data_IF_136174161383
#
_entry.id   IF_136174161383
#
_cell.length_a   1.000
_cell.length_b   1.000
_cell.length_c   1.000
_cell.angle_alpha   90.00
_cell.angle_beta   90.00
_cell.angle_gamma   90.00
#
_symmetry.space_group_name_H-M   'P 1'
#
loop_
_entity.id
_entity.type
_entity.pdbx_description
1 polymer ?
#
# COMPACT_ATOMS: atom_id res chain seq x y z
N UNK A 1 0.52 10.04 -37.61
CA UNK A 1 0.95 8.80 -36.93
C UNK A 1 0.84 9.37 -35.56
N UNK A 2 -0.15 9.89 -34.94
CA UNK A 2 -0.88 10.00 -34.05
C UNK A 2 -0.10 9.23 -32.68
N UNK A 3 0.35 9.85 -31.85
CA UNK A 3 0.94 8.97 -30.14
C UNK A 3 0.02 8.79 -29.90
N UNK A 4 -0.47 7.62 -28.92
CA UNK A 4 -1.59 7.41 -27.78
C UNK A 4 -0.88 8.82 -27.11
N UNK A 5 -1.96 9.71 -26.50
CA UNK A 5 -1.88 10.29 -25.54
C UNK A 5 -2.54 9.44 -24.28
N UNK A 6 -1.31 9.69 -23.37
CA UNK A 6 -1.28 9.02 -21.89
C UNK A 6 -3.08 9.53 -21.66
N UNK A 7 -3.80 8.93 -20.90
CA UNK A 7 -5.01 9.04 -20.25
C UNK A 7 -4.46 9.91 -18.84
N UNK A 8 -4.74 11.17 -18.43
CA UNK A 8 -4.75 11.50 -17.92
C UNK A 8 -5.83 11.50 -16.72
N UNK A 9 -5.15 10.62 -16.08
CA UNK A 9 -6.57 10.27 -14.52
C UNK A 9 -6.50 11.90 -13.98
N UNK A 10 -7.78 12.31 -13.13
CA UNK A 10 -7.79 13.30 -12.46
C UNK A 10 -7.05 13.63 -11.35
N UNK A 11 -6.48 14.63 -11.29
CA UNK A 11 -5.96 15.23 -9.87
C UNK A 11 -6.45 15.02 -8.78
N UNK A 12 -6.65 14.45 -7.79
CA UNK A 12 -6.70 14.64 -6.44
C UNK A 12 -7.79 14.57 -6.16
N UNK A 13 -8.37 13.63 -5.26
CA UNK A 13 -8.95 12.91 -4.08
C UNK A 13 -8.18 12.49 -3.03
N UNK A 14 -7.33 13.15 -1.90
CA UNK A 14 -7.13 12.66 -1.01
C UNK A 14 -7.61 11.61 -0.64
N UNK A 15 -7.05 10.84 -0.26
CA UNK A 15 -8.05 9.24 0.51
C UNK A 15 -7.87 9.76 1.92
N UNK A 16 -8.91 10.39 2.60
CA UNK A 16 -9.34 10.42 3.43
C UNK A 16 -10.16 8.99 4.67
N UNK A 17 -8.90 8.30 5.06
CA UNK A 17 -9.56 7.27 5.35
C UNK A 17 -8.65 6.62 6.37
N UNK A 18 -9.50 6.56 7.61
CA UNK A 18 -8.85 6.24 8.88
C UNK A 18 -8.14 4.63 8.57
N UNK A 19 -6.90 4.82 9.13
CA UNK A 19 -6.10 3.34 10.09
C UNK A 19 -6.12 3.47 11.31
N UNK A 20 -6.83 1.81 11.43
CA UNK A 20 -6.42 1.93 13.37
C UNK A 20 -5.51 1.10 13.76
N UNK A 21 -4.56 0.65 12.84
CA UNK A 21 -3.46 -0.25 13.26
C UNK A 21 -2.54 1.52 13.81
N UNK A 22 -1.75 0.94 15.54
CA UNK A 22 -0.30 1.77 15.36
C UNK A 22 0.19 0.76 16.06
N UNK A 23 1.78 0.65 15.34
CA UNK A 23 2.92 0.01 15.74
C UNK A 23 3.81 0.92 16.71
N UNK A 24 4.03 0.59 17.48
CA UNK A 24 5.16 1.17 18.65
C UNK A 24 6.39 0.26 18.83
N UNK A 25 6.50 -0.88 18.36
CA UNK A 25 7.58 -2.15 18.52
C UNK A 25 7.22 -2.88 17.35
N UNK A 26 7.98 -4.19 17.59
CA UNK A 26 7.75 -5.30 16.89
C UNK A 26 6.38 -5.61 16.49
N UNK A 27 5.66 -6.46 15.26
CA UNK A 27 4.71 -6.96 14.82
C UNK A 27 4.28 -8.40 15.62
N UNK A 28 5.50 -9.28 15.56
CA UNK A 28 5.31 -10.14 16.48
C UNK A 28 4.79 -10.44 18.28
N UNK A 29 4.69 -8.87 17.94
CA UNK A 29 4.07 -8.53 19.76
C UNK A 29 2.63 -8.27 19.48
N UNK A 30 2.46 -8.36 18.71
CA UNK A 30 0.67 -7.78 18.64
C UNK A 30 0.04 -8.95 18.79
N UNK A 31 -1.14 -9.36 18.99
CA UNK A 31 -2.23 -10.46 19.35
C UNK A 31 -2.64 -10.56 17.96
N UNK A 32 -3.16 -12.09 17.30
CA UNK A 32 -2.88 -12.22 15.69
C UNK A 32 -4.54 -11.69 15.32
N UNK A 33 -5.78 -10.93 16.27
CA UNK A 33 -6.47 -10.27 15.75
C UNK A 33 -5.80 -8.73 15.28
N UNK A 34 -4.90 -8.20 16.17
CA UNK A 34 -4.21 -6.96 15.60
C UNK A 34 -3.59 -7.01 14.36
N UNK A 35 -2.27 -8.49 14.65
CA UNK A 35 -1.83 -8.92 13.29
C UNK A 35 -2.73 -8.78 12.04
N UNK A 36 -4.01 -9.68 12.24
CA UNK A 36 -4.66 -9.85 11.18
C UNK A 36 -5.35 -8.20 11.11
N UNK A 37 -5.85 -7.19 11.48
CA UNK A 37 -6.25 -5.70 10.99
C UNK A 37 -4.82 -5.26 10.55
N UNK A 38 -3.99 -5.01 10.86
CA UNK A 38 -2.76 -4.25 10.59
C UNK A 38 -2.44 -5.05 8.81
N UNK A 39 -2.43 -6.70 8.37
CA UNK A 39 -1.94 -6.97 7.33
C UNK A 39 -3.70 -6.69 6.25
N UNK A 40 -4.69 -6.66 6.85
CA UNK A 40 -5.66 -6.23 6.04
C UNK A 40 -5.36 -4.43 5.25
N UNK A 41 -5.18 -3.86 6.65
CA UNK A 41 -5.00 -2.32 6.39
C UNK A 41 -3.95 -1.97 5.22
N UNK A 42 -2.67 -2.94 5.20
CA UNK A 42 -1.68 -2.93 4.56
C UNK A 42 -1.73 -3.01 3.43
N UNK A 43 -2.67 -4.32 3.10
CA UNK A 43 -3.31 -4.85 1.96
C UNK A 43 -3.75 -3.94 1.44
N UNK A 44 -4.72 -3.37 1.98
CA UNK A 44 -5.60 -2.27 1.01
C UNK A 44 -4.69 -1.30 0.70
N UNK A 45 -3.84 -0.51 1.44
CA UNK A 45 -2.88 0.57 0.86
C UNK A 45 -2.26 -0.07 -0.55
N UNK A 46 -2.41 -1.11 -1.15
CA UNK A 46 -1.34 -1.84 -2.06
C UNK A 46 -2.15 -0.94 -2.80
N UNK A 47 -3.53 -0.57 -3.39
CA UNK A 47 -4.76 -0.07 -4.30
C UNK A 47 -4.37 1.10 -4.18
N UNK A 48 -3.73 2.29 -3.47
CA UNK A 48 -3.54 3.58 -3.18
C UNK A 48 -2.54 4.27 -4.09
N UNK A 49 -1.94 5.08 -4.64
CA UNK A 49 -1.25 6.00 -4.52
C UNK A 49 0.00 6.10 -3.84
N UNK A 50 0.77 5.77 -4.34
CA UNK A 50 2.70 6.07 -3.78
C UNK A 50 2.17 7.10 -2.26
N UNK A 51 1.40 8.45 -2.67
CA UNK A 51 1.64 9.12 -1.87
C UNK A 51 0.66 9.09 -0.72
N UNK A 52 -0.08 8.77 -1.14
CA UNK A 52 -1.38 8.02 0.11
C UNK A 52 -1.20 7.26 0.76
N UNK A 53 -0.31 5.55 0.27
CA UNK A 53 -0.38 4.58 0.81
C UNK A 53 1.33 4.90 1.98
N UNK A 54 2.02 5.79 1.19
CA UNK A 54 3.02 6.09 2.22
C UNK A 54 3.02 6.76 3.74
N UNK A 55 1.96 8.06 3.36
CA UNK A 55 1.43 8.93 4.36
C UNK A 55 0.65 7.62 5.27
N UNK A 56 -0.35 6.96 4.70
CA UNK A 56 -1.08 6.48 5.94
C UNK A 56 -0.30 4.97 6.43
N UNK A 57 0.56 4.67 5.75
CA UNK A 57 1.97 3.66 6.68
C UNK A 57 2.65 4.51 7.26
N UNK A 58 2.77 5.67 7.56
CA UNK A 58 3.90 6.21 8.36
C UNK A 58 2.79 6.51 9.71
N UNK A 59 1.52 6.79 9.20
CA UNK A 59 0.26 6.89 10.52
C UNK A 59 0.56 6.05 11.09
N UNK A 60 0.76 4.69 10.45
CA UNK A 60 0.81 3.03 11.15
C UNK A 60 1.98 3.38 12.31
N UNK A 61 2.59 3.75 11.67
CA UNK A 61 4.37 3.83 12.25
C UNK A 61 5.51 2.67 11.41
N UNK A 62 5.04 2.42 10.14
CA UNK A 62 6.07 1.85 8.85
C UNK A 62 6.71 3.42 8.21
N UNK A 63 7.32 3.96 8.62
CA UNK A 63 7.75 5.11 7.95
C UNK A 63 8.45 5.13 6.55
N UNK A 64 9.19 4.13 6.24
CA UNK A 64 9.35 3.41 5.37
C UNK A 64 8.71 3.08 3.89
N UNK A 65 9.04 3.48 2.49
CA UNK A 65 7.92 3.42 2.10
C UNK A 65 8.28 3.30 0.20
N UNK A 66 8.82 1.87 -0.49
CA UNK A 66 9.23 1.80 -1.53
C UNK A 66 8.12 1.02 -2.59
N UNK A 67 8.14 1.58 -3.64
CA UNK A 67 7.20 1.10 -4.35
C UNK A 67 7.93 0.46 -5.65
N UNK A 68 7.61 -0.54 -6.37
CA UNK A 68 7.70 -1.28 -7.70
C UNK A 68 6.79 -1.50 -8.80
N UNK A 69 7.04 -1.35 -9.42
CA UNK A 69 5.56 -1.52 -10.51
C UNK A 69 7.18 -2.39 -11.39
N UNK A 70 6.32 -3.74 -11.97
CA UNK A 70 6.99 -4.69 -13.32
C UNK A 70 6.03 -5.27 -13.74
N UNK A 71 5.90 -5.14 -15.31
CA UNK A 71 5.26 -5.89 -16.00
C UNK A 71 3.65 -6.21 -15.59
N UNK A 72 3.39 -5.13 -14.78
CA UNK A 72 1.58 -4.99 -14.34
C UNK A 72 1.42 -5.36 -12.81
N UNK A 73 3.13 -5.97 -12.35
CA UNK A 73 2.93 -6.94 -11.05
C UNK A 73 3.08 -5.11 -10.33
N UNK A 74 2.96 -5.03 -9.32
CA UNK A 74 2.78 -3.62 -8.26
C UNK A 74 2.69 -4.41 -7.24
N UNK A 75 4.00 -4.04 -6.31
CA UNK A 75 4.12 -3.85 -4.66
C UNK A 75 4.57 -2.88 -3.94
N UNK A 76 4.18 -2.36 -2.67
CA UNK A 76 5.12 -1.89 -1.87
C UNK A 76 6.06 -2.95 -0.99
N UNK A 77 6.82 -1.79 -0.29
CA UNK A 77 7.68 -2.50 1.06
C UNK A 77 7.61 -1.39 1.63
N UNK A 78 6.51 -1.47 3.14
CA UNK A 78 6.68 -0.48 4.33
C UNK A 78 7.79 -1.26 5.47
N UNK A 79 8.05 -0.12 6.08
CA UNK A 79 9.33 -0.72 6.81
C UNK A 79 9.04 0.29 8.04
N UNK A 80 9.62 -0.28 9.25
CA UNK A 80 10.37 0.68 10.43
C UNK A 80 11.38 -0.35 10.63
N UNK A 81 12.28 0.03 11.79
CA UNK A 81 13.50 -0.46 12.62
C UNK A 81 13.07 -2.06 12.92
N UNK A 82 11.97 -2.50 13.17
CA UNK A 82 11.62 -4.10 13.40
C UNK A 82 11.61 -4.71 12.89
N UNK A 83 10.31 -4.20 11.50
CA UNK A 83 9.77 -5.08 10.69
C UNK A 83 9.62 -4.51 9.16
N UNK A 84 9.56 -5.07 8.13
CA UNK A 84 9.27 -5.22 7.22
C UNK A 84 8.24 -5.84 6.51
N UNK A 85 7.60 -5.09 5.72
CA UNK A 85 5.83 -5.77 5.05
C UNK A 85 6.25 -5.16 3.68
N UNK A 86 6.15 -6.84 2.96
CA UNK A 86 6.01 -6.71 1.26
C UNK A 86 4.60 -6.70 1.18
N UNK A 87 3.64 -6.27 0.21
CA UNK A 87 2.13 -5.89 0.05
C UNK A 87 1.98 -5.41 -1.66
N UNK A 88 1.41 -7.21 -2.22
CA UNK A 88 1.45 -7.34 -3.27
C UNK A 88 -0.29 -6.83 -3.92
N UNK A 89 -0.30 -5.54 -4.99
CA UNK A 89 -1.81 -5.43 -5.44
C UNK A 89 -1.96 -6.93 -6.54
N UNK A 90 -3.32 -6.85 -5.65
CA UNK A 90 -3.97 -8.49 -6.90
C UNK A 90 -4.50 -7.59 -7.80
N UNK A 91 -4.79 -8.76 -9.19
CA UNK A 91 -5.67 -8.21 -9.93
C UNK A 91 -6.74 -7.63 -10.51
N UNK A 92 -7.12 -6.34 -10.69
CA UNK A 92 -7.88 -5.59 -10.46
C UNK A 92 -9.25 -6.91 -11.50
N UNK A 93 -10.45 -6.78 -10.83
CA UNK A 93 -11.58 -7.56 -11.70
C UNK A 93 -11.66 -7.62 -12.85
N UNK A 94 -11.37 -6.45 -13.12
CA UNK A 94 -11.25 -6.08 -14.98
C UNK A 94 -9.86 -6.01 -15.73
N UNK A 95 -8.95 -6.32 -15.16
CA UNK A 95 -7.66 -7.01 -15.78
C UNK A 95 -7.54 -8.54 -16.02
N UNK A 96 -8.00 -8.75 -17.18
CA UNK A 96 -7.47 -9.86 -17.55
C UNK A 96 -6.11 -10.21 -18.12
N UNK A 97 -5.17 -10.14 -17.07
CA UNK A 97 -3.77 -10.59 -17.84
C UNK A 97 -3.23 -11.34 -16.35
N UNK A 98 -3.76 -12.62 -16.57
CA UNK A 98 -2.97 -13.92 -16.02
C UNK A 98 -2.27 -14.63 -17.41
#
# INVERSE_FOLDING_TARGET
MSEPTAKETPLGKVVNLPVYSRLEGPISDLTFLQQSLLFAELSRLSYFTRGDAGRLANEIGLPETRFYERDGAQAYVFGAEHDCVVTCRGTEPNEWND
#
